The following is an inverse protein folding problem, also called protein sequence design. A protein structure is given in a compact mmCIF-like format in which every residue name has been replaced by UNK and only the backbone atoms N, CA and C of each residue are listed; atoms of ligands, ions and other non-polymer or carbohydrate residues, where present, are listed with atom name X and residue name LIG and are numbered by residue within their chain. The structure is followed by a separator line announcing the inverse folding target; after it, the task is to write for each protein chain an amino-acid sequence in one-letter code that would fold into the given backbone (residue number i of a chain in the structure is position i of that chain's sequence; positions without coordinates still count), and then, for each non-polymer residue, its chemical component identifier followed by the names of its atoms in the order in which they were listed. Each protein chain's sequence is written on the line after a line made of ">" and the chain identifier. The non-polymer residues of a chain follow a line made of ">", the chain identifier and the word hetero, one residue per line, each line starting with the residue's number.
data_IF_270859065750
#
_entry.id   IF_270859065750
#
_cell.length_a   1.000
_cell.length_b   1.000
_cell.length_c   1.000
_cell.angle_alpha   90.00
_cell.angle_beta   90.00
_cell.angle_gamma   90.00
#
_symmetry.space_group_name_H-M   'P 1'
#
loop_
_entity.id
_entity.type
_entity.pdbx_description
1 polymer ?
#
# COMPACT_ATOMS: atom_id res chain seq x y z
N UNK A 1 9.85 14.79 15.20
CA UNK A 1 8.82 14.52 15.61
C UNK A 1 8.24 13.32 15.20
N UNK A 2 6.98 12.87 16.18
CA UNK A 2 6.95 11.49 16.58
C UNK A 2 6.11 10.85 15.85
N UNK A 3 6.45 9.49 15.36
CA UNK A 3 6.19 8.99 14.46
C UNK A 3 4.52 8.40 14.81
N UNK A 4 2.95 8.01 14.37
CA UNK A 4 2.06 7.67 14.44
C UNK A 4 1.82 6.15 15.26
N UNK A 5 1.02 5.95 16.27
CA UNK A 5 1.03 4.06 16.59
C UNK A 5 1.39 3.62 14.95
N UNK A 6 0.02 3.62 14.50
CA UNK A 6 0.35 2.96 13.45
C UNK A 6 1.50 2.74 12.60
N UNK A 7 2.05 3.84 12.32
CA UNK A 7 3.26 3.53 11.39
C UNK A 7 4.30 3.05 12.20
N UNK A 8 4.19 2.81 13.49
CA UNK A 8 5.09 2.95 14.69
C UNK A 8 5.27 0.59 14.39
N UNK A 9 3.54 0.66 14.87
CA UNK A 9 3.20 -0.85 14.85
C UNK A 9 3.70 -1.48 13.13
N UNK A 10 3.30 -0.44 12.30
CA UNK A 10 3.98 -1.32 10.73
C UNK A 10 5.38 -1.34 10.84
N UNK A 11 6.12 -0.52 11.47
CA UNK A 11 7.85 -0.48 11.11
C UNK A 11 8.08 -1.51 12.27
N UNK A 12 7.78 -1.90 13.40
CA UNK A 12 7.62 -2.81 14.36
C UNK A 12 7.72 -4.41 13.69
N UNK A 13 6.20 -4.21 13.19
CA UNK A 13 5.84 -5.74 12.71
C UNK A 13 7.39 -6.29 11.14
N UNK A 14 7.59 -5.02 10.11
CA UNK A 14 8.36 -5.59 9.06
C UNK A 14 9.97 -5.73 9.57
N UNK A 15 10.23 -4.97 10.93
CA UNK A 15 11.69 -5.56 11.78
C UNK A 15 11.87 -6.68 12.56
N UNK A 16 10.47 -7.39 12.60
CA UNK A 16 10.66 -8.81 13.16
C UNK A 16 11.37 -9.41 12.23
N UNK A 17 12.37 -10.49 13.70
CA UNK A 17 13.31 -11.04 12.72
C UNK A 17 12.44 -12.21 12.47
N UNK A 18 12.71 -13.06 11.17
CA UNK A 18 11.80 -14.39 10.81
C UNK A 18 13.02 -15.74 11.48
N UNK A 19 12.13 -16.57 11.52
CA UNK A 19 13.10 -18.05 11.95
C UNK A 19 12.89 -18.23 10.78
N UNK A 20 14.27 -19.31 10.92
CA UNK A 20 15.33 -19.94 9.62
C UNK A 20 14.70 -19.06 8.21
N UNK A 21 15.92 -18.25 8.24
CA UNK A 21 16.25 -18.47 6.37
C UNK A 21 16.86 -19.95 6.34
N UNK A 22 16.00 -20.60 5.89
CA UNK A 22 16.21 -21.75 4.69
C UNK A 22 16.81 -21.05 3.22
N UNK A 23 17.93 -21.70 2.78
CA UNK A 23 18.67 -20.87 1.55
C UNK A 23 17.29 -21.93 0.20
N UNK A 24 17.05 -20.53 -0.45
CA UNK A 24 16.33 -21.08 -1.53
C UNK A 24 17.31 -22.44 -2.66
N UNK A 25 16.91 -23.22 -2.48
CA UNK A 25 16.94 -24.16 -3.24
C UNK A 25 16.17 -24.28 -4.08
N UNK A 26 15.65 -23.47 -5.56
CA UNK A 26 14.99 -23.29 -6.42
C UNK A 26 15.87 -22.35 -7.75
N UNK A 27 16.53 -23.16 -8.58
CA UNK A 27 16.61 -23.20 -9.86
C UNK A 27 16.07 -22.94 -11.18
N UNK A 28 15.27 -21.70 -11.26
CA UNK A 28 14.54 -21.51 -12.05
C UNK A 28 14.49 -19.90 -12.21
N UNK A 29 15.24 -19.97 -13.71
CA UNK A 29 15.48 -18.04 -13.89
C UNK A 29 13.80 -17.12 -13.63
N UNK A 30 13.80 -16.64 -12.25
CA UNK A 30 13.29 -15.67 -11.50
C UNK A 30 13.17 -14.62 -12.58
N UNK A 31 12.55 -14.26 -13.91
CA UNK A 31 12.77 -13.13 -14.76
C UNK A 31 12.75 -12.15 -14.15
N UNK A 32 13.63 -11.50 -13.77
CA UNK A 32 13.32 -10.08 -13.01
C UNK A 32 12.38 -9.27 -13.68
N UNK A 33 11.36 -9.20 -12.99
CA UNK A 33 9.76 -8.35 -13.34
C UNK A 33 10.51 -6.43 -13.36
N UNK A 34 10.51 -5.57 -14.44
CA UNK A 34 10.94 -4.65 -14.35
C UNK A 34 10.70 -3.69 -13.48
N UNK A 35 11.87 -3.32 -12.52
CA UNK A 35 11.80 -2.32 -11.44
C UNK A 35 11.13 -1.46 -11.63
N UNK A 36 9.96 -0.92 -10.46
CA UNK A 36 9.11 0.41 -11.31
C UNK A 36 10.43 1.53 -10.84
N UNK A 37 10.57 2.19 -11.71
CA UNK A 37 11.93 3.62 -11.66
C UNK A 37 10.64 4.54 -11.52
N UNK A 38 11.63 5.71 -10.89
CA UNK A 38 10.80 6.93 -10.75
C UNK A 38 9.96 7.61 -12.03
N UNK A 39 9.28 7.91 -11.52
CA UNK A 39 8.68 8.84 -13.40
C UNK A 39 7.92 9.91 -12.71
N UNK A 40 7.92 11.31 -13.15
CA UNK A 40 7.18 12.51 -12.46
C UNK A 40 6.17 12.63 -13.36
N UNK A 41 5.67 12.06 -13.46
CA UNK A 41 4.07 11.91 -14.52
C UNK A 41 3.25 10.98 -14.50
N UNK A 42 3.55 10.39 -12.86
CA UNK A 42 2.97 9.05 -12.70
C UNK A 42 2.17 9.21 -11.01
N UNK A 43 1.17 8.74 -10.96
CA UNK A 43 0.33 8.35 -10.18
C UNK A 43 0.82 7.45 -8.79
N UNK A 44 1.05 7.51 -8.00
CA UNK A 44 0.74 6.22 -6.94
C UNK A 44 -0.52 5.89 -6.25
N UNK A 45 -1.00 5.06 -6.56
CA UNK A 45 -2.52 4.05 -5.77
C UNK A 45 -2.18 3.93 -4.39
N UNK A 46 -2.72 4.51 -3.43
CA UNK A 46 -2.73 4.40 -1.92
C UNK A 46 -4.39 3.22 -1.37
N UNK A 47 -3.76 2.52 -0.59
CA UNK A 47 -4.95 1.76 0.01
C UNK A 47 -4.58 1.53 1.44
N UNK A 48 -5.41 1.57 2.53
CA UNK A 48 -5.40 1.49 3.56
C UNK A 48 -4.88 2.74 4.28
N UNK A 49 -3.78 2.16 5.01
CA UNK A 49 -2.98 3.48 5.97
C UNK A 49 -2.73 4.85 5.28
N UNK A 50 -1.86 4.88 3.89
CA UNK A 50 -1.71 5.68 2.99
C UNK A 50 -2.56 6.31 2.69
N UNK A 51 -4.20 5.97 2.64
CA UNK A 51 -4.73 6.75 2.59
C UNK A 51 -5.49 8.21 3.12
N UNK A 52 -5.15 7.97 4.30
CA UNK A 52 -4.67 8.96 5.07
C UNK A 52 -3.81 10.20 4.46
N UNK A 53 -4.57 11.34 4.25
CA UNK A 53 -3.33 12.35 3.53
C UNK A 53 -2.36 13.44 4.40
N UNK A 54 -2.79 12.94 6.09
CA UNK A 54 -2.34 13.11 6.76
C UNK A 54 -0.94 12.68 7.76
N UNK A 55 -1.56 11.48 7.19
CA UNK A 55 -0.31 9.72 7.19
C UNK A 55 0.46 9.93 6.03
N UNK A 56 0.19 10.13 5.07
CA UNK A 56 1.16 9.96 3.80
C UNK A 56 2.08 11.79 3.99
N UNK A 57 1.59 12.55 4.38
CA UNK A 57 2.09 13.48 4.14
C UNK A 57 3.73 13.71 5.22
N UNK A 58 3.43 12.75 6.15
CA UNK A 58 4.52 12.76 7.16
C UNK A 58 5.49 11.06 6.76
N UNK A 59 5.23 10.30 6.34
CA UNK A 59 5.59 9.52 6.00
C UNK A 59 6.59 9.95 4.17
N UNK A 60 5.77 10.51 3.70
CA UNK A 60 6.94 11.55 2.81
C UNK A 60 7.44 12.85 3.16
N UNK A 61 7.41 12.83 4.58
CA UNK A 61 7.70 14.34 5.41
C UNK A 61 7.75 15.49 4.27
N UNK A 62 6.32 16.01 4.49
CA UNK A 62 6.20 16.54 3.34
C UNK A 62 5.65 18.07 4.78
N UNK A 63 5.79 19.26 4.47
CA UNK A 63 5.23 20.10 5.24
C UNK A 63 3.59 20.47 5.05
N UNK A 64 3.61 19.72 4.05
CA UNK A 64 1.59 19.60 3.48
C UNK A 64 1.06 18.68 3.26
N UNK A 65 -0.10 18.27 3.45
CA UNK A 65 -0.40 17.29 2.97
C UNK A 65 -0.66 16.85 1.59
N UNK A 66 -0.18 15.83 0.75
CA UNK A 66 -0.24 16.10 -0.76
C UNK A 66 -2.04 16.22 -1.37
N UNK A 67 -2.06 16.62 -2.25
CA UNK A 67 -3.28 16.02 -3.07
C UNK A 67 -3.25 14.93 -3.86
N UNK A 68 -4.73 14.27 -2.88
CA UNK A 68 -5.04 12.62 -3.41
C UNK A 68 -6.60 12.92 -4.13
N UNK A 69 -6.53 11.99 -4.41
CA UNK A 69 -8.07 12.21 -5.56
C UNK A 69 -8.67 10.72 -5.10
N UNK A 70 -10.02 10.71 -5.37
CA UNK A 70 -10.82 9.49 -5.03
C UNK A 70 -10.04 8.89 -6.36
N UNK A 71 -9.73 6.94 -5.89
CA UNK A 71 -9.25 6.27 -6.94
C UNK A 71 -9.57 4.91 -7.05
N UNK A 72 -10.22 3.86 -7.63
CA UNK A 72 -9.67 2.42 -7.85
C UNK A 72 -8.95 1.93 -8.97
N UNK A 73 -8.63 0.72 -8.31
CA UNK A 73 -7.92 -0.33 -9.46
C UNK A 73 -8.57 -1.67 -9.77
N UNK A 74 -8.76 -2.26 -10.97
CA UNK A 74 -9.16 -3.56 -11.14
C UNK A 74 -8.37 -4.94 -10.92
N UNK A 75 -8.84 -5.75 -11.16
CA UNK A 75 -7.93 -7.23 -11.10
C UNK A 75 -7.58 -7.65 -9.77
N UNK A 76 -7.49 -6.91 -8.37
CA UNK A 76 -6.97 -6.93 -7.17
C UNK A 76 -8.04 -7.13 -6.20
N UNK A 77 -7.97 -8.04 -5.01
CA UNK A 77 -8.02 -7.98 -4.03
C UNK A 77 -7.16 -7.79 -2.59
N UNK A 78 -7.71 -7.57 -1.50
CA UNK A 78 -6.94 -7.30 -0.49
C UNK A 78 -7.10 -8.59 0.48
N UNK A 79 -5.83 -9.13 1.45
CA UNK A 79 -5.82 -9.42 2.37
C UNK A 79 -5.11 -8.94 3.40
N UNK A 80 -5.57 -9.12 5.01
CA UNK A 80 -4.79 -8.95 6.05
C UNK A 80 -3.55 -9.38 6.30
N UNK A 81 -2.38 -8.37 6.53
CA UNK A 81 -1.24 -9.28 7.10
C UNK A 81 -0.92 -8.45 8.54
N UNK A 82 -1.81 -9.59 9.53
CA UNK A 82 -2.07 -8.86 10.76
C UNK A 82 -3.20 -7.34 10.70
N UNK A 83 -2.85 -6.56 11.20
CA UNK A 83 -3.50 -5.12 11.03
C UNK A 83 -3.45 -4.91 9.74
N UNK A 84 -2.32 -4.77 8.83
CA UNK A 84 -2.11 -4.40 7.53
C UNK A 84 -2.68 -4.85 6.23
N UNK A 85 -3.35 -4.19 5.43
CA UNK A 85 -3.90 -5.06 4.35
C UNK A 85 -2.93 -5.03 3.05
N UNK A 86 -2.95 -6.07 2.62
CA UNK A 86 -2.16 -6.51 1.61
C UNK A 86 -2.91 -6.93 0.15
N UNK A 87 -2.13 -6.42 -0.79
CA UNK A 87 -2.85 -6.26 -1.87
C UNK A 87 -2.37 -7.60 -2.44
N UNK A 88 -3.16 -8.38 -3.60
CA UNK A 88 -2.78 -9.55 -4.17
C UNK A 88 -3.82 -9.41 -5.57
N UNK A 89 -3.00 -10.25 -6.54
CA UNK A 89 -3.69 -10.43 -7.98
C UNK A 89 -5.45 -10.85 -7.69
N UNK A 90 -6.57 -10.36 -7.81
CA UNK A 90 -7.77 -10.73 -7.25
C UNK A 90 -8.51 -11.50 -8.84
N UNK A 91 -9.23 -12.07 -8.89
CA UNK A 91 -10.26 -12.67 -9.77
C UNK A 91 -11.10 -11.65 -10.48
N UNK A 92 -10.78 -11.73 -11.73
CA UNK A 92 -11.99 -10.54 -12.95
C UNK A 92 -11.15 -9.06 -12.74
N UNK A 93 -12.26 -8.83 -12.72
CA UNK A 93 -12.95 -6.84 -12.32
C UNK A 93 -12.59 -6.86 -11.33
N UNK A 94 -12.52 -7.47 -10.07
CA UNK A 94 -12.67 -7.21 -8.98
C UNK A 94 -12.03 -5.86 -8.42
N UNK A 95 -12.72 -4.66 -7.97
CA UNK A 95 -12.15 -3.37 -8.02
C UNK A 95 -11.50 -3.17 -6.49
N UNK A 96 -10.45 -2.90 -6.56
CA UNK A 96 -10.32 -2.13 -5.15
C UNK A 96 -10.28 -0.98 -4.84
N UNK A 97 -10.59 0.01 -3.71
CA UNK A 97 -10.98 1.67 -3.51
C UNK A 97 -9.79 1.51 -2.89
N UNK A 98 -9.18 3.28 -3.19
CA UNK A 98 -8.38 3.53 -2.12
C UNK A 98 -8.31 5.43 -2.85
N UNK A 99 -7.42 5.93 -2.69
CA UNK A 99 -6.88 7.33 -3.81
C UNK A 99 -5.72 7.19 -4.05
N UNK A 100 -5.44 7.97 -5.25
CA UNK A 100 -4.26 8.25 -5.80
C UNK A 100 -3.55 9.97 -5.91
N UNK A 101 -2.43 9.84 -5.96
CA UNK A 101 -1.22 10.77 -5.54
C UNK A 101 -0.56 10.95 -6.37
N UNK A 102 -0.15 12.36 -7.23
CA UNK A 102 0.90 12.93 -8.14
C UNK A 102 2.07 12.75 -6.93
N UNK A 103 3.29 12.08 -7.14
CA UNK A 103 4.78 12.39 -6.57
C UNK A 103 5.80 12.84 -8.05
N UNK A 104 5.93 13.79 -7.45
CA UNK A 104 6.59 14.54 -8.78
C UNK A 104 7.84 14.87 -8.43
N UNK A 105 8.74 13.97 -7.22
CA UNK A 105 10.20 14.20 -6.93
C UNK A 105 10.80 12.71 -6.29
N UNK A 106 11.52 12.31 -7.12
CA UNK A 106 12.38 10.81 -7.09
C UNK A 106 12.70 10.67 -5.57
N UNK A 107 13.35 11.57 -4.33
CA UNK A 107 13.47 11.84 -2.95
C UNK A 107 12.16 11.04 -2.18
N UNK A 108 10.56 11.44 -3.02
CA UNK A 108 9.37 10.88 -2.14
C UNK A 108 8.88 9.61 -2.50
N UNK A 109 9.42 9.31 -3.46
CA UNK A 109 9.22 7.81 -4.50
C UNK A 109 10.59 7.09 -3.37
N UNK A 110 11.74 7.15 -3.00
CA UNK A 110 12.69 6.67 -2.52
C UNK A 110 11.90 6.45 -1.39
N UNK A 111 11.56 7.63 -0.46
CA UNK A 111 10.84 7.30 0.93
C UNK A 111 9.55 6.22 0.67
N UNK A 112 8.86 6.15 0.05
CA UNK A 112 7.85 5.20 -0.02
C UNK A 112 8.05 3.38 0.18
N UNK A 113 9.32 3.71 -1.49
CA UNK A 113 9.77 2.59 -1.14
C UNK A 113 10.78 2.03 0.11
N UNK A 114 10.96 3.00 0.99
CA UNK A 114 11.66 2.65 2.11
C UNK A 114 10.77 2.03 3.20
N UNK A 115 10.03 2.97 3.13
CA UNK A 115 8.34 2.59 4.03
C UNK A 115 8.00 1.17 3.78
N UNK A 116 7.38 1.20 2.49
CA UNK A 116 7.59 -0.83 1.97
C UNK A 116 8.59 -1.14 2.21
N UNK A 117 9.63 -0.92 2.37
CA UNK A 117 11.25 -2.01 2.46
C UNK A 117 10.66 -3.29 2.88
N UNK A 118 10.58 -4.94 2.06
CA UNK A 118 10.70 -6.24 2.27
C UNK A 118 9.50 -6.65 2.59
N UNK A 119 8.17 -6.29 2.34
CA UNK A 119 7.07 -6.97 2.25
C UNK A 119 6.13 -6.19 1.38
N UNK A 120 6.21 -5.46 0.70
CA UNK A 120 5.43 -4.39 -0.44
C UNK A 120 6.73 -4.49 -1.77
N UNK A 121 6.10 -4.34 -2.74
CA UNK A 121 6.66 -3.96 -4.19
C UNK A 121 5.79 -3.48 -4.82
N UNK A 122 6.46 -2.21 -5.43
CA UNK A 122 5.71 -1.57 -6.81
C UNK A 122 5.36 -2.35 -7.70
N UNK A 123 4.18 -1.99 -8.70
CA UNK A 123 3.60 -2.65 -9.69
C UNK A 123 2.95 -1.74 -10.52
N UNK A 124 3.17 -1.70 -11.69
CA UNK A 124 2.57 -0.82 -12.86
C UNK A 124 0.99 -1.22 -12.63
N UNK A 125 -0.06 -0.54 -12.52
CA UNK A 125 -1.53 -0.80 -12.83
C UNK A 125 -1.82 0.54 -13.65
N UNK A 126 -3.12 0.47 -13.92
CA UNK A 126 -4.14 1.88 -14.74
C UNK A 126 -5.05 2.11 -13.23
N UNK A 127 -5.34 3.10 -13.05
CA UNK A 127 -5.81 3.71 -11.60
C UNK A 127 -7.18 4.16 -12.68
N UNK A 128 -7.90 4.52 -12.43
CA UNK A 128 -9.54 4.91 -12.59
C UNK A 128 -9.50 6.09 -11.45
N UNK A 129 -9.18 7.26 -11.86
CA UNK A 129 -9.82 8.20 -11.17
C UNK A 129 -11.00 8.70 -10.88
N UNK A 130 -11.82 8.89 -9.87
CA UNK A 130 -13.09 9.27 -9.55
C UNK A 130 -13.56 10.65 -8.88
N UNK A 131 -14.59 10.55 -9.49
CA UNK A 131 -15.46 11.95 -9.33
C UNK A 131 -16.17 12.07 -7.92
N UNK A 132 -16.84 13.27 -7.75
CA UNK A 132 -17.45 13.47 -6.26
C UNK A 132 -18.82 12.85 -6.41
N UNK A 133 -19.15 12.05 -7.15
CA UNK A 133 -20.54 11.16 -7.39
C UNK A 133 -19.72 9.61 -7.13
N UNK A 134 -18.28 9.07 -7.33
CA UNK A 134 -17.63 8.05 -7.23
C UNK A 134 -17.72 7.42 -9.30
N UNK A 135 -18.40 8.44 -9.80
CA UNK A 135 -18.65 7.75 -10.78
C UNK A 135 -16.98 7.84 -12.22
N UNK A 136 -16.22 7.42 -12.71
CA UNK A 136 -15.05 7.56 -13.50
C UNK A 136 -14.81 8.41 -13.97
N UNK A 137 -14.22 9.37 -13.47
CA UNK A 137 -13.77 10.48 -13.96
C UNK A 137 -12.73 10.42 -15.54
N UNK A 138 -11.62 9.61 -15.51
CA UNK A 138 -10.80 9.24 -16.16
C UNK A 138 -9.75 8.27 -15.71
N UNK A 139 -8.86 7.64 -16.11
CA UNK A 139 -7.86 6.29 -16.25
C UNK A 139 -6.80 6.98 -16.99
N UNK A 140 -5.79 6.71 -15.19
CA UNK A 140 -4.22 7.02 -15.68
C UNK A 140 -2.97 6.03 -15.41
N UNK A 141 -2.12 5.80 -16.00
CA UNK A 141 -1.50 5.20 -15.39
C UNK A 141 -0.99 5.39 -14.33
N UNK A 142 -0.16 4.71 -13.71
CA UNK A 142 0.26 4.58 -12.17
C UNK A 142 1.00 3.26 -11.32
N UNK A 143 1.16 3.32 -10.42
CA UNK A 143 1.60 2.35 -9.71
C UNK A 143 0.94 1.93 -8.25
N UNK A 144 1.20 0.73 -7.78
CA UNK A 144 0.76 0.56 -6.53
C UNK A 144 1.76 -0.56 -5.59
N UNK A 145 1.66 -0.24 -4.54
CA UNK A 145 2.23 -1.32 -3.54
C UNK A 145 1.55 -2.84 -3.45
N UNK A 146 1.99 -3.70 -3.86
CA UNK A 146 2.04 -4.76 -3.98
C UNK A 146 2.46 -5.85 -3.12
N UNK A 147 1.69 -6.89 -2.63
CA UNK A 147 1.87 -7.90 -1.63
C UNK A 147 3.19 -8.56 -1.73
N UNK A 148 4.26 -8.87 -1.54
CA UNK A 148 5.69 -9.19 -1.87
C UNK A 148 6.14 -10.50 -0.87
N UNK A 149 5.51 -10.79 0.53
CA UNK A 149 5.53 -11.63 1.28
C UNK A 149 5.16 -13.16 0.55
N UNK A 150 5.06 -14.17 1.65
CA UNK A 150 4.46 -15.41 1.64
C UNK A 150 3.03 -15.04 1.64
N UNK A 151 1.99 -15.71 1.03
CA UNK A 151 0.68 -15.77 0.83
C UNK A 151 0.11 -16.43 2.64
N UNK A 152 1.14 -17.18 3.19
CA UNK A 152 1.14 -17.89 4.38
C UNK A 152 0.89 -17.49 5.48
N UNK A 153 1.52 -16.12 5.22
CA UNK A 153 1.35 -15.27 6.20
C UNK A 153 0.20 -14.05 6.51
N UNK A 154 -0.68 -14.13 5.55
CA UNK A 154 -2.16 -13.68 5.20
C UNK A 154 -2.78 -14.39 6.11
N UNK A 155 -3.93 -13.39 6.66
CA UNK A 155 -5.42 -13.65 7.35
C UNK A 155 -6.30 -13.62 6.45
N UNK A 156 -7.31 -13.82 7.00
CA UNK A 156 -8.24 -13.93 5.43
C UNK A 156 -9.18 -13.07 5.00
N UNK A 157 -10.22 -13.28 4.11
CA UNK A 157 -11.75 -12.36 3.65
C UNK A 157 -11.63 -11.32 2.82
N UNK A 158 -11.99 -11.07 2.07
CA UNK A 158 -12.64 -9.83 1.33
C UNK A 158 -13.63 -9.38 2.45
N UNK A 159 -12.90 -8.37 3.14
CA UNK A 159 -13.75 -7.37 4.19
C UNK A 159 -13.33 -6.22 4.00
N UNK A 160 -14.21 -5.37 3.73
CA UNK A 160 -13.73 -3.93 3.71
C UNK A 160 -12.70 -3.25 4.76
N UNK A 161 -12.08 -2.43 3.81
CA UNK A 161 -10.73 -1.71 4.38
C UNK A 161 -11.18 -0.98 5.67
N UNK A 162 -12.43 -0.34 5.60
CA UNK A 162 -13.06 1.04 6.48
C UNK A 162 -13.51 0.32 7.66
N UNK A 163 -14.25 -1.15 7.71
CA UNK A 163 -14.80 -1.62 8.95
C UNK A 163 -13.40 -2.08 9.85
N UNK A 164 -12.44 -2.12 9.64
CA UNK A 164 -11.27 -2.84 9.92
C UNK A 164 -10.19 -1.23 10.52
N UNK A 165 -10.38 -0.56 9.93
CA UNK A 165 -9.51 1.19 10.17
C UNK A 165 -10.36 1.44 11.99
N UNK A 166 -11.98 0.91 11.90
CA UNK A 166 -12.48 1.67 12.86
C UNK A 166 -12.04 0.62 14.43
N UNK A 167 -12.06 -0.44 14.16
CA UNK A 167 -11.80 -1.33 14.82
C UNK A 167 -10.52 -1.34 16.13
N UNK A 168 -9.30 -1.05 15.14
CA UNK A 168 -8.01 -0.70 15.42
C UNK A 168 -7.42 0.47 16.25
N UNK A 169 -8.69 1.41 15.97
CA UNK A 169 -8.98 3.06 16.14
C UNK A 169 -9.57 2.72 17.86
N UNK A 170 -10.55 1.88 18.13
CA UNK A 170 -11.21 1.83 19.06
C UNK A 170 -10.49 1.02 20.44
N UNK A 171 -9.63 -0.38 19.90
CA UNK A 171 -8.78 -0.77 20.37
C UNK A 171 -7.66 -0.40 20.96
N UNK A 172 -7.41 1.26 21.08
CA UNK A 172 -5.80 1.46 21.26
C UNK A 172 -6.34 2.76 22.04
N UNK A 173 -7.08 3.06 23.18
CA UNK A 173 -7.74 3.54 24.49
C UNK A 173 -7.37 2.49 25.72
N UNK A 174 -7.30 1.87 25.66
CA UNK A 174 -7.22 1.49 26.95
C UNK A 174 -5.48 0.43 26.80
N UNK A 175 -5.03 1.56 27.84
CA UNK A 175 -3.89 1.41 28.11
C UNK A 175 -3.38 2.13 29.44
N UNK A 176 -3.85 2.42 30.17
CA UNK A 176 -3.41 3.20 31.34
C UNK A 176 -2.55 2.87 32.40
#
# INVERSE_FOLDING_TARGET
>A
TKMPPMARKFLSEIAKPKHQRHKPTSTSPEQPWPVVTFDKDRYYFFYGTLMDPSTLARVLQLPEAPKMHPARILGYHTKSWGSWPALLDGPGLHAVEGVACEIEVEELHERLVEYGMGKYRLRYCLIDLLDGGGDVESSVRGVVFKWNGRIEELQGGDVGLEERMQEVMFSGEEEF
#
